data_IF_225320146582
#
_entry.id   IF_225320146582
#
_cell.length_a   1.000
_cell.length_b   1.000
_cell.length_c   1.000
_cell.angle_alpha   90.00
_cell.angle_beta   90.00
_cell.angle_gamma   90.00
#
_symmetry.space_group_name_H-M   'P 1'
#
loop_
_entity.id
_entity.type
_entity.pdbx_description
1 polymer ?
#
# COMPACT_ATOMS: atom_id res chain seq x y z
N UNK A 1 -48.49 -8.75 -21.15
CA UNK A 1 -46.71 -7.97 -21.75
C UNK A 1 -46.12 -8.85 -21.45
N UNK A 2 -44.91 -9.71 -21.84
CA UNK A 2 -43.77 -10.32 -21.64
C UNK A 2 -42.69 -9.11 -21.35
N UNK A 3 -41.89 -8.88 -20.55
CA UNK A 3 -40.61 -8.52 -20.65
C UNK A 3 -39.36 -9.03 -21.47
N UNK A 4 -39.09 -8.39 -21.88
CA UNK A 4 -37.75 -9.37 -23.78
C UNK A 4 -36.70 -9.60 -22.36
N UNK A 5 -36.04 -10.98 -22.38
CA UNK A 5 -35.25 -11.21 -21.59
C UNK A 5 -33.66 -10.58 -21.79
N UNK A 6 -33.32 -10.12 -22.69
CA UNK A 6 -32.24 -9.63 -23.58
C UNK A 6 -32.66 -8.04 -22.31
N UNK A 7 -33.38 -7.63 -22.83
CA UNK A 7 -33.57 -6.70 -22.21
C UNK A 7 -33.18 -6.21 -20.39
N UNK A 8 -33.35 -7.45 -19.97
CA UNK A 8 -33.20 -7.95 -18.44
C UNK A 8 -31.60 -8.24 -18.26
N UNK A 9 -31.45 -9.08 -19.27
CA UNK A 9 -29.43 -9.20 -19.31
C UNK A 9 -28.71 -7.75 -19.04
N UNK A 10 -29.31 -6.97 -20.12
CA UNK A 10 -28.15 -5.64 -20.36
C UNK A 10 -28.59 -5.13 -19.07
N UNK A 11 -29.71 -4.80 -18.59
CA UNK A 11 -30.00 -4.07 -17.14
C UNK A 11 -28.68 -4.79 -16.17
N UNK A 12 -28.96 -5.99 -16.20
CA UNK A 12 -28.19 -6.71 -15.17
C UNK A 12 -26.65 -6.58 -15.26
N UNK A 13 -26.22 -6.81 -16.83
CA UNK A 13 -25.01 -6.65 -17.00
C UNK A 13 -24.81 -4.98 -16.73
N UNK A 14 -25.42 -3.94 -17.09
CA UNK A 14 -25.08 -2.72 -16.46
C UNK A 14 -24.64 -2.25 -14.98
N UNK A 15 -25.90 -3.29 -14.56
CA UNK A 15 -25.62 -2.89 -12.99
C UNK A 15 -24.30 -3.80 -12.05
N UNK A 16 -23.97 -5.08 -12.79
CA UNK A 16 -22.73 -5.83 -12.79
C UNK A 16 -21.67 -4.62 -13.09
N UNK A 17 -21.62 -4.59 -14.04
CA UNK A 17 -20.58 -3.58 -14.63
C UNK A 17 -20.17 -2.13 -12.88
N UNK A 18 -21.06 -1.74 -13.28
CA UNK A 18 -21.36 -0.38 -12.23
C UNK A 18 -20.65 -0.67 -10.70
N UNK A 19 -20.79 -2.19 -10.18
CA UNK A 19 -20.68 -2.58 -8.65
C UNK A 19 -19.31 -2.78 -9.05
N UNK A 20 -18.63 -3.25 -10.12
CA UNK A 20 -16.90 -3.80 -10.12
C UNK A 20 -16.61 -2.72 -10.14
N UNK A 21 -16.93 -1.63 -11.23
CA UNK A 21 -15.94 -0.60 -11.33
C UNK A 21 -15.99 0.29 -9.97
N UNK A 22 -16.87 0.05 -9.50
CA UNK A 22 -16.80 1.18 -7.75
C UNK A 22 -15.90 0.04 -6.85
N UNK A 23 -16.08 -1.23 -7.13
CA UNK A 23 -15.10 -2.05 -5.80
C UNK A 23 -13.65 -2.01 -6.29
N UNK A 24 -13.24 -1.58 -7.78
CA UNK A 24 -11.64 -1.86 -8.40
C UNK A 24 -11.24 -0.47 -7.78
N UNK A 25 -12.42 0.52 -8.04
CA UNK A 25 -11.77 1.82 -7.90
C UNK A 25 -11.74 1.81 -6.15
N UNK A 26 -12.31 1.43 -5.49
CA UNK A 26 -11.72 1.42 -3.72
C UNK A 26 -10.95 0.64 -3.78
N UNK A 27 -10.66 -0.32 -4.02
CA UNK A 27 -9.44 -0.93 -3.87
C UNK A 27 -8.64 -0.21 -4.37
N UNK A 28 -8.18 -0.05 -5.22
CA UNK A 28 -7.30 0.69 -5.72
C UNK A 28 -6.73 1.74 -4.69
N UNK A 29 -7.85 2.42 -4.72
CA UNK A 29 -7.71 3.75 -3.13
C UNK A 29 -6.96 3.28 -1.65
N UNK A 30 -7.56 2.01 -1.44
CA UNK A 30 -7.13 1.60 -0.58
C UNK A 30 -5.37 1.22 -0.42
N UNK A 31 -5.37 0.59 -1.98
CA UNK A 31 -3.56 0.31 -1.76
C UNK A 31 -2.95 1.00 -1.77
N UNK A 32 -2.99 2.13 -2.62
CA UNK A 32 -2.34 3.25 -2.20
C UNK A 32 -2.26 3.74 -0.69
N UNK A 33 -3.27 4.13 -0.18
CA UNK A 33 -3.46 4.35 1.41
C UNK A 33 -3.10 3.81 2.15
N UNK A 34 -2.39 1.77 1.93
CA UNK A 34 -1.85 1.14 2.92
C UNK A 34 -0.26 1.33 2.60
N UNK A 35 -0.09 1.82 0.83
CA UNK A 35 1.61 2.35 0.39
C UNK A 35 1.68 3.69 1.31
N UNK A 36 0.77 4.41 1.21
CA UNK A 36 1.37 5.86 1.83
C UNK A 36 2.00 5.37 3.28
N UNK A 37 0.77 4.86 4.04
CA UNK A 37 0.69 4.79 5.69
C UNK A 37 2.28 3.95 5.83
N UNK A 38 2.50 2.86 4.93
CA UNK A 38 3.61 2.30 5.25
C UNK A 38 5.29 2.90 4.96
N UNK A 39 5.11 4.04 4.14
CA UNK A 39 5.75 4.95 3.86
C UNK A 39 5.97 5.82 5.20
N UNK A 40 5.08 6.63 5.46
CA UNK A 40 5.30 7.32 6.82
C UNK A 40 5.62 6.97 8.00
N UNK A 41 5.19 5.33 8.54
CA UNK A 41 5.72 4.57 9.64
C UNK A 41 7.25 4.21 8.82
N UNK A 42 7.54 4.07 8.40
CA UNK A 42 9.57 3.62 7.78
C UNK A 42 10.54 5.44 7.75
N UNK A 43 9.08 5.85 7.51
CA UNK A 43 10.28 7.32 6.96
C UNK A 43 10.31 7.70 8.77
N UNK A 44 9.25 7.47 9.33
CA UNK A 44 9.66 8.27 11.01
C UNK A 44 10.38 6.91 11.74
N UNK A 45 10.40 5.86 11.33
CA UNK A 45 11.26 4.86 12.25
C UNK A 45 12.96 5.13 11.80
N UNK A 46 13.07 5.47 10.18
CA UNK A 46 14.55 5.95 10.14
C UNK A 46 14.95 7.10 10.60
N UNK A 47 13.90 8.40 11.32
CA UNK A 47 14.37 9.42 11.94
C UNK A 47 14.43 9.06 13.50
N UNK A 48 14.41 8.18 14.28
CA UNK A 48 14.32 7.45 15.66
C UNK A 48 15.35 6.65 15.83
N UNK A 49 16.54 6.55 14.53
CA UNK A 49 17.15 5.50 14.24
C UNK A 49 18.31 5.12 15.62
N UNK A 50 18.23 6.12 16.77
CA UNK A 50 19.60 5.55 17.73
C UNK A 50 18.73 4.26 18.40
N UNK A 51 16.98 4.07 18.52
CA UNK A 51 16.37 3.26 19.62
C UNK A 51 16.13 2.24 18.65
N UNK A 52 16.65 0.30 19.02
CA UNK A 52 16.13 -0.36 18.52
C UNK A 52 14.74 -0.75 18.51
N UNK A 53 13.82 -0.72 20.10
CA UNK A 53 12.68 -0.41 20.62
C UNK A 53 11.10 0.29 19.62
N UNK A 54 12.03 1.25 19.07
CA UNK A 54 10.99 2.42 18.59
C UNK A 54 10.39 2.32 17.90
N UNK A 55 10.74 1.69 17.04
CA UNK A 55 9.84 0.98 15.51
C UNK A 55 8.67 0.21 16.42
N UNK A 56 8.89 -0.79 17.06
CA UNK A 56 8.12 -1.64 17.99
C UNK A 56 6.88 -0.83 18.70
N UNK A 57 7.45 0.17 19.15
CA UNK A 57 6.61 1.26 20.33
C UNK A 57 5.61 1.86 19.30
N UNK A 58 6.29 2.48 17.91
CA UNK A 58 5.22 3.63 17.27
C UNK A 58 4.23 2.84 16.73
N UNK A 59 4.53 1.39 15.90
CA UNK A 59 3.27 0.84 15.55
C UNK A 59 2.53 0.64 16.20
N UNK A 60 2.64 0.42 17.59
CA UNK A 60 1.51 0.14 18.93
C UNK A 60 1.12 0.91 19.12
N UNK A 61 1.54 2.17 19.48
CA UNK A 61 1.01 3.09 19.75
C UNK A 61 0.25 3.82 18.59
N UNK A 62 0.76 3.76 17.15
CA UNK A 62 -0.34 4.51 16.30
C UNK A 62 -1.73 3.27 16.03
N UNK A 63 -1.56 2.18 15.92
CA UNK A 63 -2.51 1.43 16.54
C UNK A 63 -3.39 1.50 17.68
N UNK A 64 -3.23 1.91 18.70
CA UNK A 64 -3.99 2.50 19.90
C UNK A 64 -4.75 3.78 19.79
N UNK A 65 -4.06 4.27 18.45
CA UNK A 65 -4.83 5.82 18.60
C UNK A 65 -5.97 5.52 17.05
N UNK A 66 -5.33 5.33 16.49
CA UNK A 66 -6.22 5.19 15.16
C UNK A 66 -7.11 3.91 14.91
N UNK A 67 -6.76 2.47 15.73
CA UNK A 67 -8.06 1.47 15.51
C UNK A 67 -9.15 1.65 15.78
N UNK A 68 -9.53 2.85 17.23
CA UNK A 68 -11.04 2.79 17.37
C UNK A 68 -11.45 3.55 16.95
N UNK A 69 -10.64 4.57 15.85
CA UNK A 69 -11.41 5.49 14.92
C UNK A 69 -11.65 5.08 13.05
N UNK A 70 -10.89 3.81 12.89
CA UNK A 70 -11.12 3.34 11.40
C UNK A 70 -11.00 1.86 11.68
N UNK A 71 -11.36 1.29 13.01
CA UNK A 71 -11.72 -0.22 12.76
C UNK A 71 -10.31 -1.29 12.87
N UNK A 72 -10.67 -2.22 12.34
CA UNK A 72 -10.11 -3.64 11.77
C UNK A 72 -9.29 -3.22 11.22
N UNK A 73 -8.70 -2.46 10.19
CA UNK A 73 -7.88 -2.38 9.27
C UNK A 73 -6.49 -1.76 9.86
N UNK A 74 -6.44 -1.05 11.04
CA UNK A 74 -5.63 -0.20 11.55
C UNK A 74 -4.89 -1.30 12.84
N UNK A 75 -5.09 -2.19 13.21
CA UNK A 75 -4.66 -3.24 14.24
C UNK A 75 -2.60 -3.08 14.10
N UNK A 76 -2.13 -3.19 14.59
CA UNK A 76 -0.38 -3.40 15.17
C UNK A 76 0.21 -4.20 13.88
N UNK A 77 -0.92 -5.43 14.01
CA UNK A 77 -0.08 -6.33 12.76
C UNK A 77 -0.42 -6.04 11.30
N UNK A 78 -1.53 -5.04 11.10
CA UNK A 78 -1.89 -4.28 9.90
C UNK A 78 -0.66 -3.07 9.45
N UNK A 79 -0.24 -2.39 10.40
CA UNK A 79 0.36 -1.74 10.47
C UNK A 79 1.79 -2.17 10.22
N UNK A 80 2.41 -3.62 10.79
CA UNK A 80 3.52 -3.58 10.33
C UNK A 80 3.59 -4.63 9.20
N UNK A 81 2.73 -4.80 8.39
CA UNK A 81 2.16 -5.01 6.91
C UNK A 81 2.34 -4.13 6.14
N UNK A 82 1.86 -2.90 6.21
CA UNK A 82 2.08 -1.60 5.49
C UNK A 82 3.64 -0.99 5.64
N UNK A 83 3.91 -1.13 6.70
CA UNK A 83 5.66 -0.81 6.64
C UNK A 83 6.47 -1.77 5.40
N UNK A 84 6.18 -3.16 5.81
CA UNK A 84 6.49 -3.99 5.01
C UNK A 84 6.63 -4.00 3.55
N UNK A 85 4.80 -3.38 3.58
CA UNK A 85 4.52 -3.60 2.12
C UNK A 85 5.71 -2.34 1.22
N UNK A 86 5.52 -1.66 1.81
CA UNK A 86 6.44 -0.11 1.69
C UNK A 86 7.96 -0.34 1.13
N UNK A 87 8.04 -0.73 1.87
CA UNK A 87 10.33 -1.43 2.30
C UNK A 87 10.40 -2.35 1.39
N UNK A 88 9.30 -3.57 0.79
CA UNK A 88 9.72 -4.72 -0.23
C UNK A 88 9.99 -4.00 -1.45
N UNK A 89 8.65 -3.08 -1.81
CA UNK A 89 8.33 -2.48 -2.69
C UNK A 89 9.31 -1.23 -3.34
N UNK A 90 9.70 -0.87 -2.35
CA UNK A 90 11.23 0.29 -2.27
C UNK A 90 12.34 -0.33 -2.67
N UNK A 91 12.20 -1.78 -2.13
CA UNK A 91 13.53 -2.54 -2.20
C UNK A 91 13.80 -3.18 -3.92
N UNK A 92 12.51 -3.48 -4.22
CA UNK A 92 12.25 -3.88 -5.61
C UNK A 92 12.39 -2.79 -6.75
N UNK A 93 12.01 -1.75 -6.55
CA UNK A 93 12.74 -0.25 -7.28
C UNK A 93 13.90 -0.01 -7.16
N UNK A 94 14.58 0.12 -6.22
CA UNK A 94 16.11 0.57 -6.44
C UNK A 94 16.51 -0.45 -7.16
N UNK A 95 16.56 -1.90 -7.11
CA UNK A 95 16.91 -2.97 -7.35
C UNK A 95 17.08 -2.81 -8.85
N UNK A 96 15.99 -2.11 -9.41
CA UNK A 96 15.87 -2.05 -11.06
C UNK A 96 16.40 -0.77 -11.34
N UNK A 97 16.37 0.21 -10.76
CA UNK A 97 17.46 1.42 -11.00
C UNK A 97 18.64 1.00 -10.88
N UNK A 98 19.66 0.03 -10.38
CA UNK A 98 20.91 -0.58 -10.27
C UNK A 98 21.02 -1.33 -11.10
N UNK A 99 20.28 -2.30 -12.04
CA UNK A 99 20.56 -3.40 -12.86
C UNK A 99 20.77 -2.63 -14.14
N UNK A 100 20.26 -0.77 -14.39
CA UNK A 100 20.84 -0.13 -15.26
C UNK A 100 22.30 0.26 -15.02
N UNK A 101 22.81 0.64 -13.82
CA UNK A 101 24.20 0.94 -13.89
C UNK A 101 25.30 -0.52 -13.34
N UNK A 102 25.64 -0.71 -14.79
CA UNK A 102 27.04 -1.38 -14.98
C UNK A 102 28.12 -0.97 -14.33
N UNK A 103 29.17 -2.22 -13.82
CA UNK A 103 29.76 -2.18 -12.78
C UNK A 103 31.19 -0.78 -13.48
N UNK A 104 31.16 -0.50 -14.58
CA UNK A 104 31.64 0.38 -15.37
C UNK A 104 31.13 1.66 -14.70
N UNK A 105 30.55 2.45 -14.68
CA UNK A 105 29.41 3.99 -14.33
C UNK A 105 30.40 4.30 -13.10
N UNK A 106 30.39 3.09 -11.63
CA UNK A 106 30.47 3.35 -10.38
C UNK A 106 32.21 3.66 -10.52
N UNK A 107 33.18 2.68 -11.30
CA UNK A 107 34.52 3.32 -11.36
C UNK A 107 34.66 4.61 -11.80
N UNK A 108 34.10 5.39 -12.59
CA UNK A 108 34.02 7.05 -12.85
C UNK A 108 33.78 7.91 -11.65
N UNK A 109 33.21 7.72 -10.50
CA UNK A 109 32.37 8.54 -9.54
C UNK A 109 33.46 8.65 -8.43
N UNK A 110 34.67 7.52 -8.58
CA UNK A 110 35.88 7.42 -7.19
C UNK A 110 37.01 7.70 -7.82
N UNK A 111 37.22 8.76 -8.33
CA UNK A 111 38.17 9.59 -9.19
C UNK A 111 37.71 11.10 -9.01
#
# INVERSE_FOLDING_TARGET
MLINQSFITDIKSIISDAKEKAIRAVDHQRTLMYWHIGKRIFEEEQAGKDRADYGTYLIKHLSEKIQPEFGSGFTTRQLHWYRQFYRDLSNCVRTADTIELDPVQTAIKRW
#
